data_IF_505520861914
#
_entry.id   IF_505520861914
#
_cell.length_a   1.000
_cell.length_b   1.000
_cell.length_c   1.000
_cell.angle_alpha   90.00
_cell.angle_beta   90.00
_cell.angle_gamma   90.00
#
_symmetry.space_group_name_H-M   'P 1'
#
loop_
_entity.id
_entity.type
_entity.pdbx_description
1 polymer ?
#
# COMPACT_ATOMS: atom_id res chain seq x y z
N UNK A 1 8.93 22.20 -10.26
CA UNK A 1 7.74 22.67 -10.06
C UNK A 1 7.25 23.51 -8.97
N UNK A 2 7.92 24.58 -9.39
CA UNK A 2 7.91 25.26 -8.24
C UNK A 2 6.51 25.79 -7.34
N UNK A 3 5.41 25.51 -7.95
CA UNK A 3 4.18 25.29 -6.84
C UNK A 3 4.21 24.04 -6.24
N UNK A 4 4.98 22.91 -6.30
CA UNK A 4 4.97 21.74 -5.77
C UNK A 4 5.98 22.21 -4.37
N UNK A 5 6.85 22.49 -5.00
CA UNK A 5 7.69 22.77 -4.02
C UNK A 5 7.32 24.02 -2.58
N UNK A 6 6.64 24.56 -2.73
CA UNK A 6 6.17 25.71 -1.98
C UNK A 6 4.52 25.15 -1.31
N UNK A 7 3.97 24.17 -1.63
CA UNK A 7 3.07 23.22 -1.11
C UNK A 7 3.48 22.41 -0.21
N UNK A 8 4.63 21.91 -0.66
CA UNK A 8 5.68 20.65 0.01
C UNK A 8 6.19 21.20 1.70
N UNK A 9 6.73 22.55 0.97
CA UNK A 9 7.70 22.81 2.27
C UNK A 9 6.97 23.88 3.01
N UNK A 10 6.29 24.71 2.40
CA UNK A 10 5.57 26.01 3.06
C UNK A 10 4.52 25.62 3.70
N UNK A 11 3.91 24.89 2.92
CA UNK A 11 2.60 24.29 3.79
C UNK A 11 2.67 23.06 4.44
N UNK A 12 3.71 21.88 4.48
CA UNK A 12 3.56 21.12 4.82
C UNK A 12 2.48 20.55 5.92
N UNK A 13 1.68 19.32 6.02
CA UNK A 13 0.45 19.11 6.90
C UNK A 13 -0.79 19.79 7.08
N UNK A 14 -0.74 20.43 6.05
CA UNK A 14 -1.76 20.62 5.01
C UNK A 14 -2.48 20.03 4.28
N UNK A 15 -3.91 20.19 4.20
CA UNK A 15 -4.56 19.09 3.23
C UNK A 15 -4.57 19.46 1.71
N UNK A 16 -3.64 21.01 1.53
CA UNK A 16 -3.28 20.66 -0.10
C UNK A 16 -1.61 20.42 -0.36
N UNK A 17 -0.87 20.41 0.66
CA UNK A 17 0.10 19.41 0.63
C UNK A 17 0.09 17.97 0.21
N UNK A 18 -1.15 17.55 1.36
CA UNK A 18 -1.30 16.04 1.01
C UNK A 18 -1.97 15.74 -0.16
N UNK A 19 -2.79 16.67 -0.84
CA UNK A 19 -3.18 16.00 -2.49
C UNK A 19 -2.28 16.04 -3.46
N UNK A 20 -1.08 17.30 -3.03
CA UNK A 20 -0.33 17.25 -4.17
C UNK A 20 0.59 16.55 -4.38
N UNK A 21 1.20 15.49 -2.81
CA UNK A 21 2.01 14.22 -2.87
C UNK A 21 1.41 13.27 -3.24
N UNK A 22 0.02 13.19 -2.89
CA UNK A 22 -0.37 12.08 -3.38
C UNK A 22 -1.15 11.57 -5.30
N UNK A 23 -1.00 13.41 -5.73
CA UNK A 23 -0.98 12.94 -7.27
C UNK A 23 0.22 12.97 -7.40
N UNK A 24 1.47 13.55 -7.25
CA UNK A 24 2.67 13.24 -7.94
C UNK A 24 2.76 12.15 -7.50
N UNK A 25 2.71 11.34 -6.46
CA UNK A 25 3.49 9.60 -6.21
C UNK A 25 2.33 9.24 -7.53
N UNK A 26 1.25 9.27 -7.31
CA UNK A 26 0.06 8.49 -8.71
C UNK A 26 0.56 8.76 -9.73
N UNK A 27 1.52 10.09 -9.97
CA UNK A 27 1.40 10.03 -11.82
C UNK A 27 3.24 9.53 -11.84
N UNK A 28 3.69 9.62 -11.04
CA UNK A 28 4.91 8.87 -11.06
C UNK A 28 4.63 7.16 -11.34
N UNK A 29 4.08 6.65 -10.60
CA UNK A 29 3.51 5.48 -10.48
C UNK A 29 2.81 5.41 -11.92
N UNK A 30 2.06 5.87 -12.65
CA UNK A 30 1.58 6.02 -14.01
C UNK A 30 2.36 5.69 -15.11
N UNK A 31 3.78 6.73 -14.71
CA UNK A 31 4.99 7.02 -15.58
C UNK A 31 5.56 5.71 -15.59
N UNK A 32 5.68 4.84 -14.58
CA UNK A 32 5.94 4.01 -14.32
C UNK A 32 7.44 4.32 -13.48
N UNK A 33 7.75 5.10 -13.12
CA UNK A 33 8.74 6.04 -12.01
C UNK A 33 8.72 5.44 -10.78
N UNK A 34 8.55 3.95 -10.65
CA UNK A 34 8.34 2.90 -9.14
C UNK A 34 8.68 3.93 -7.77
N UNK A 35 10.02 3.65 -8.36
CA UNK A 35 11.34 4.46 -7.27
C UNK A 35 10.77 5.92 -6.70
N UNK A 36 10.99 6.45 -7.59
CA UNK A 36 10.43 8.32 -7.26
C UNK A 36 8.82 8.28 -6.50
N UNK A 37 7.59 7.24 -7.03
CA UNK A 37 6.60 7.07 -6.64
C UNK A 37 7.32 6.83 -4.96
N UNK A 38 7.27 5.65 -4.60
CA UNK A 38 7.78 5.48 -3.58
C UNK A 38 8.08 6.32 -2.76
N UNK A 39 9.49 6.81 -2.91
CA UNK A 39 9.59 7.95 -2.41
C UNK A 39 8.75 9.13 -1.92
N UNK A 40 7.55 9.68 -2.73
CA UNK A 40 6.84 10.82 -2.38
C UNK A 40 5.45 9.95 -1.50
N UNK A 41 5.31 8.75 -1.92
CA UNK A 41 4.95 8.36 -1.02
C UNK A 41 4.91 8.03 0.63
N UNK A 42 6.23 7.32 0.98
CA UNK A 42 7.55 8.11 2.08
C UNK A 42 7.38 9.17 2.70
N UNK A 43 7.42 10.18 2.09
CA UNK A 43 7.42 11.51 2.14
C UNK A 43 5.78 12.10 2.68
N UNK A 44 4.89 11.78 2.19
CA UNK A 44 3.41 11.75 2.28
C UNK A 44 2.93 10.79 3.64
N UNK A 45 3.67 9.59 3.78
CA UNK A 45 3.22 9.02 5.26
C UNK A 45 4.12 9.95 6.26
N UNK A 46 4.84 10.16 6.23
CA UNK A 46 5.89 11.13 7.16
C UNK A 46 4.83 12.23 8.01
N UNK A 47 4.69 12.91 6.31
CA UNK A 47 3.70 14.49 6.54
C UNK A 47 2.68 14.37 7.34
N UNK A 48 2.08 12.73 6.91
CA UNK A 48 0.80 12.51 7.78
C UNK A 48 0.83 12.09 8.63
N UNK A 49 1.88 11.52 9.66
CA UNK A 49 1.81 10.96 10.78
C UNK A 49 2.05 12.20 12.06
N UNK A 50 1.57 10.92 13.89
CA UNK A 50 2.05 11.67 14.52
C UNK A 50 0.73 12.62 15.11
N UNK A 51 0.65 13.59 16.04
CA UNK A 51 -0.59 13.51 17.16
C UNK A 51 -1.62 14.36 16.05
N UNK A 52 -0.70 15.44 15.25
CA UNK A 52 -1.40 16.35 14.60
C UNK A 52 -1.78 15.76 13.01
N UNK A 53 -1.14 14.59 12.75
CA UNK A 53 -1.27 14.28 11.15
C UNK A 53 -2.95 13.62 11.02
N UNK A 54 -2.66 13.15 9.90
CA UNK A 54 -4.18 12.56 9.61
C UNK A 54 -4.39 11.32 9.03
N UNK A 55 -4.53 10.26 9.67
CA UNK A 55 -4.63 8.62 9.76
C UNK A 55 -4.95 8.37 8.44
N UNK A 56 -6.66 9.27 7.98
CA UNK A 56 -6.77 8.31 6.31
C UNK A 56 -5.87 8.76 5.21
N UNK A 57 -5.04 9.74 5.58
CA UNK A 57 -4.00 10.13 4.65
C UNK A 57 -3.01 9.45 4.79
N UNK A 58 -2.29 9.07 5.92
CA UNK A 58 -1.33 8.21 6.23
C UNK A 58 -1.77 6.60 5.82
N UNK A 59 -2.67 6.15 5.68
CA UNK A 59 -3.47 4.60 5.29
C UNK A 59 -3.17 4.63 3.95
N UNK A 60 -3.83 5.50 3.51
CA UNK A 60 -3.56 5.83 1.92
C UNK A 60 -1.97 5.92 1.24
N UNK A 61 -1.34 6.48 1.90
CA UNK A 61 0.05 6.50 1.82
C UNK A 61 0.81 5.38 2.02
N UNK A 62 0.58 4.13 3.09
CA UNK A 62 1.19 3.06 3.45
C UNK A 62 0.42 2.07 2.72
N UNK A 63 -0.64 1.73 2.01
CA UNK A 63 -1.51 1.27 0.87
C UNK A 63 -0.68 1.09 -0.43
N UNK A 64 -0.38 2.76 -0.58
CA UNK A 64 0.55 2.89 -2.30
C UNK A 64 2.18 2.52 -1.89
N UNK A 65 2.63 2.53 -0.54
CA UNK A 65 3.56 2.10 -0.54
C UNK A 65 4.08 1.05 -0.34
N UNK A 66 2.84 -0.24 0.06
CA UNK A 66 3.29 -1.38 -0.28
C UNK A 66 2.68 -2.08 -1.38
N UNK A 67 1.56 -1.57 -1.92
CA UNK A 67 1.61 -1.82 -3.51
C UNK A 67 2.61 -1.68 -4.47
N UNK A 68 3.44 -0.58 -4.33
CA UNK A 68 4.92 -0.68 -4.64
C UNK A 68 5.69 -1.07 -4.67
N UNK A 69 6.06 -1.21 -3.32
CA UNK A 69 6.70 -2.35 -2.59
C UNK A 69 7.16 -4.00 -3.63
N UNK A 70 5.95 -4.44 -3.49
CA UNK A 70 5.43 -5.55 -3.91
C UNK A 70 5.91 -5.67 -5.50
N UNK A 71 5.66 -4.09 -6.41
CA UNK A 71 5.50 -4.05 -7.42
C UNK A 71 7.31 -4.29 -8.14
N UNK A 72 8.01 -3.71 -6.87
CA UNK A 72 9.56 -3.75 -7.08
C UNK A 72 10.33 -4.93 -6.24
N UNK A 73 9.68 -5.84 -6.04
CA UNK A 73 10.29 -7.07 -5.38
C UNK A 73 10.67 -6.48 -3.69
N UNK A 74 10.44 -5.81 -3.03
CA UNK A 74 11.13 -5.05 -1.98
C UNK A 74 9.45 -5.16 -0.50
N UNK A 75 9.17 -6.79 -0.63
CA UNK A 75 8.24 -7.57 -0.16
C UNK A 75 8.31 -7.56 1.43
N UNK A 76 9.39 -7.10 1.68
CA UNK A 76 9.63 -6.70 3.78
C UNK A 76 9.46 -5.38 4.24
N UNK A 77 9.52 -4.40 3.09
CA UNK A 77 9.18 -2.82 2.91
C UNK A 77 7.67 -2.92 2.95
N UNK A 78 7.01 -3.89 2.15
CA UNK A 78 5.79 -3.83 2.20
C UNK A 78 5.01 -4.33 3.38
N UNK A 79 5.14 -5.25 3.68
CA UNK A 79 4.81 -5.58 5.12
C UNK A 79 5.30 -4.56 6.29
N UNK A 80 5.99 -4.37 6.39
CA UNK A 80 6.41 -3.22 7.53
C UNK A 80 5.50 -1.64 7.24
N UNK A 81 4.79 -1.10 5.81
CA UNK A 81 4.25 -0.36 5.78
C UNK A 81 2.81 -0.74 5.93
N UNK A 82 2.65 -2.26 6.55
CA UNK A 82 1.10 -2.66 6.22
C UNK A 82 0.73 -2.77 8.05
N UNK A 83 1.90 -2.94 8.41
CA UNK A 83 1.93 -3.49 10.07
C UNK A 83 0.40 -2.51 11.18
N UNK A 84 0.84 -1.50 10.72
CA UNK A 84 0.34 -0.10 11.75
C UNK A 84 -1.46 0.01 11.69
N UNK A 85 -2.08 -0.53 10.49
CA UNK A 85 -3.28 -1.32 10.38
C UNK A 85 -3.92 -1.63 11.75
N UNK A 86 -4.88 -1.09 12.03
CA UNK A 86 -5.83 -1.43 13.48
C UNK A 86 -6.41 -2.29 12.90
N UNK A 87 -6.92 -3.04 13.86
CA UNK A 87 -7.68 -4.54 14.11
C UNK A 87 -9.20 -4.71 13.43
N UNK A 88 -9.49 -3.71 12.07
CA UNK A 88 -10.14 -3.51 11.15
C UNK A 88 -9.71 -3.60 9.89
N UNK A 89 -8.74 -4.34 9.00
CA UNK A 89 -8.52 -4.33 7.78
C UNK A 89 -9.35 -4.66 6.80
N UNK A 90 -9.12 -3.85 5.86
CA UNK A 90 -10.23 -3.92 4.53
C UNK A 90 -9.43 -5.27 4.27
N UNK A 91 -10.30 -5.62 3.19
CA UNK A 91 -9.98 -6.94 2.16
C UNK A 91 -9.24 -6.73 2.02
N UNK A 92 -8.38 -5.52 0.50
CA UNK A 92 -7.66 -5.21 0.09
C UNK A 92 -6.14 -5.24 1.02
N UNK A 93 -5.72 -4.88 2.25
CA UNK A 93 -5.03 -4.56 2.84
C UNK A 93 -4.56 -6.20 3.23
N UNK A 94 -5.55 -6.92 3.29
CA UNK A 94 -5.10 -8.62 3.79
C UNK A 94 -5.04 -8.92 1.97
N UNK A 95 -5.08 -8.53 1.33
CA UNK A 95 -4.61 -9.17 -0.12
C UNK A 95 -3.36 -8.52 -0.31
N UNK A 96 -2.67 -7.29 -0.21
CA UNK A 96 -1.79 -7.06 -0.24
C UNK A 96 -0.27 -7.97 0.99
N UNK A 97 -1.19 -8.36 2.13
CA UNK A 97 -0.38 -8.58 3.01
C UNK A 97 -0.04 -10.28 2.60
N UNK A 98 -0.71 -10.96 1.72
CA UNK A 98 -0.93 -11.97 1.33
C UNK A 98 0.45 -12.07 -0.12
N UNK A 99 0.19 -11.26 -0.79
CA UNK A 99 0.99 -10.89 -1.66
C UNK A 99 2.01 -10.36 -1.40
N UNK A 100 2.80 -9.73 -0.32
CA UNK A 100 3.91 -9.61 0.14
C UNK A 100 4.36 -10.41 0.95
N UNK A 101 3.57 -11.62 1.72
CA UNK A 101 4.21 -13.02 2.53
C UNK A 101 4.51 -13.62 1.52
N UNK A 102 3.37 -14.25 0.43
CA UNK A 102 3.58 -14.82 -0.75
C UNK A 102 5.40 -14.65 -1.36
N UNK A 103 5.92 -13.12 -1.36
CA UNK A 103 6.91 -12.79 -2.18
C UNK A 103 8.51 -13.03 -1.31
N UNK A 104 8.00 -12.99 -0.18
CA UNK A 104 8.70 -13.44 0.81
C UNK A 104 9.28 -15.08 1.36
N UNK A 105 7.86 -15.76 0.76
CA UNK A 105 7.64 -17.22 1.07
C UNK A 105 7.36 -17.92 1.89
N UNK A 106 6.36 -17.15 2.48
CA UNK A 106 6.08 -17.41 3.55
C UNK A 106 4.25 -17.94 3.31
N UNK A 107 4.25 -19.10 2.38
CA UNK A 107 3.50 -19.83 1.78
C UNK A 107 1.95 -19.72 2.67
N UNK A 108 2.00 -20.64 3.12
CA UNK A 108 1.12 -20.72 4.72
C UNK A 108 0.49 -19.44 5.15
N UNK A 109 1.32 -18.18 5.22
CA UNK A 109 1.06 -16.99 6.02
C UNK A 109 -0.20 -16.18 5.19
N UNK A 110 0.41 -16.42 3.69
CA UNK A 110 -0.31 -15.83 2.45
C UNK A 110 -1.37 -16.40 2.07
N UNK A 111 -2.12 -17.68 2.45
CA UNK A 111 -3.19 -18.00 2.10
C UNK A 111 -4.01 -17.95 3.39
N UNK A 112 -3.41 -17.83 4.54
CA UNK A 112 -4.65 -17.17 5.92
C UNK A 112 -5.14 -15.63 5.93
N UNK A 113 -3.77 -14.78 4.63
CA UNK A 113 -4.10 -13.26 4.88
C UNK A 113 -5.56 -13.06 3.26
N UNK A 114 -5.12 -14.35 2.81
CA UNK A 114 -6.05 -13.76 1.69
C UNK A 114 -7.32 -14.41 1.50
N UNK A 115 -7.04 -15.60 2.58
CA UNK A 115 -8.36 -16.10 3.02
C UNK A 115 -9.77 -14.98 3.68
N UNK A 116 -8.73 -14.57 4.39
CA UNK A 116 -9.20 -13.33 5.16
C UNK A 116 -9.76 -12.20 4.26
N UNK A 117 -8.67 -11.45 3.13
CA UNK A 117 -9.25 -10.97 1.92
C UNK A 117 -10.55 -11.53 1.55
N UNK A 118 -11.02 -12.51 1.15
CA UNK A 118 -12.30 -13.16 0.64
C UNK A 118 -13.17 -13.04 1.58
N UNK A 119 -13.15 -13.57 2.81
CA UNK A 119 -13.92 -13.12 3.50
C UNK A 119 -14.64 -11.92 3.50
N UNK A 120 -14.01 -10.40 3.12
CA UNK A 120 -14.21 -9.45 2.93
C UNK A 120 -14.97 -8.80 2.47
N UNK A 121 -14.16 -9.30 1.20
CA UNK A 121 -14.73 -8.78 -0.11
C UNK A 121 -16.38 -9.47 -0.62
N UNK A 122 -16.72 -8.14 -0.92
CA UNK A 122 -18.69 -8.15 -1.60
C UNK A 122 -18.60 -8.72 -3.11
N UNK A 123 -17.37 -8.51 -4.06
CA UNK A 123 -17.12 -8.27 -5.15
C UNK A 123 -16.69 -9.87 -5.62
N UNK A 124 -17.69 -10.97 -6.21
CA UNK A 124 -17.63 -11.89 -6.58
C UNK A 124 -16.47 -11.97 -7.82
N UNK A 125 -15.87 -11.41 -8.50
CA UNK A 125 -14.75 -10.82 -9.14
C UNK A 125 -13.51 -11.23 -8.55
N UNK A 126 -13.33 -10.04 -7.77
CA UNK A 126 -12.26 -9.98 -6.65
C UNK A 126 -12.00 -11.06 -6.11
N UNK A 127 -12.90 -12.16 -5.08
CA UNK A 127 -12.90 -13.25 -4.52
C UNK A 127 -11.92 -13.81 -5.46
N UNK A 128 -12.81 -14.40 -6.60
CA UNK A 128 -12.23 -15.29 -7.58
C UNK A 128 -10.92 -14.90 -8.08
N UNK A 129 -10.15 -13.86 -8.37
CA UNK A 129 -9.18 -13.48 -8.28
C UNK A 129 -8.03 -13.74 -7.20
N UNK A 130 -8.50 -13.62 -5.85
CA UNK A 130 -7.44 -14.18 -4.58
C UNK A 130 -7.90 -15.41 -4.72
N UNK A 131 -8.65 -16.33 -4.74
CA UNK A 131 -8.74 -17.22 -4.84
C UNK A 131 -7.63 -18.04 -6.01
N UNK A 132 -7.48 -17.86 -7.30
CA UNK A 132 -6.47 -18.09 -7.61
C UNK A 132 -5.26 -17.73 -7.38
N UNK A 133 -4.46 -16.79 -6.50
CA UNK A 133 -3.21 -16.66 -6.05
C UNK A 133 -3.45 -17.82 -4.70
N UNK A 134 -4.12 -18.24 -4.07
CA UNK A 134 -4.26 -19.23 -3.16
C UNK A 134 -3.92 -20.77 -4.23
N UNK A 135 -4.62 -21.34 -4.65
CA UNK A 135 -4.67 -21.87 -5.90
C UNK A 135 -2.79 -22.00 -6.54
N UNK A 136 -2.21 -21.25 -6.95
CA UNK A 136 -0.97 -21.07 -7.67
C UNK A 136 0.49 -21.36 -6.30
N UNK A 137 -0.17 -21.20 -4.81
CA UNK A 137 0.72 -21.34 -4.04
C UNK A 137 0.92 -22.75 -3.77
N UNK A 138 -0.53 -23.45 -3.73
CA UNK A 138 -0.85 -24.74 -2.93
C UNK A 138 -0.28 -25.99 -4.60
N UNK A 139 -0.17 -24.92 -5.66
CA UNK A 139 0.09 -25.64 -6.47
C UNK A 139 1.87 -25.92 -7.05
N UNK A 140 2.48 -24.98 -6.12
CA UNK A 140 3.62 -25.01 -6.29
C UNK A 140 5.04 -25.75 -4.82
N UNK A 141 4.04 -26.20 -4.11
CA UNK A 141 4.92 -27.12 -3.44
C UNK A 141 4.63 -28.36 -3.72
#
# INVERSE_FOLDING_TARGET
DELFEDLTVNFSNTGYSYLALLKKGSDLAKENNLEGSLEVFYQLKESSDGFFGNNLINDIARTNIARISIALGLFEDALSALEKYSNDEDAYTHELKGDALSGVGSNELAIQQYQSAIDKYTDNGLKNLVELKINNLETNE
#
